data_IF_480472890880
#
_entry.id   IF_480472890880
#
_cell.length_a   1.000
_cell.length_b   1.000
_cell.length_c   1.000
_cell.angle_alpha   90.00
_cell.angle_beta   90.00
_cell.angle_gamma   90.00
#
_symmetry.space_group_name_H-M   'P 1'
#
loop_
_entity.id
_entity.type
_entity.pdbx_description
1 polymer ?
#
# COMPACT_ATOMS: atom_id res chain seq x y z
N UNK A 1 -6.57 0.86 8.81
CA UNK A 1 -7.20 1.30 7.27
C UNK A 1 -7.47 1.55 6.50
N UNK A 2 -6.85 2.63 5.49
CA UNK A 2 -7.39 3.04 4.37
C UNK A 2 -7.04 2.05 3.03
N UNK A 3 -7.95 2.57 2.30
CA UNK A 3 -8.47 2.32 1.08
C UNK A 3 -8.90 3.14 0.17
N UNK A 4 -8.09 3.04 -0.89
CA UNK A 4 -8.20 4.16 -2.19
C UNK A 4 -8.63 3.04 -3.25
N UNK A 5 -9.82 3.46 -3.87
CA UNK A 5 -9.94 2.47 -5.34
C UNK A 5 -9.22 3.03 -6.30
N UNK A 6 -9.06 2.08 -7.49
CA UNK A 6 -8.47 2.03 -8.62
C UNK A 6 -9.69 2.19 -9.70
N UNK A 7 -9.00 2.99 -10.85
CA UNK A 7 -10.11 2.96 -11.44
C UNK A 7 -10.43 1.44 -12.35
N UNK A 8 -11.88 1.25 -12.75
CA UNK A 8 -11.85 -0.02 -13.22
C UNK A 8 -11.45 -0.48 -14.17
N UNK A 9 -10.66 0.88 -15.73
CA UNK A 9 -10.31 0.40 -16.92
C UNK A 9 -8.76 0.93 -16.64
N UNK A 10 -8.31 0.57 -15.05
CA UNK A 10 -6.88 0.41 -15.08
C UNK A 10 -6.44 1.29 -13.97
N UNK A 11 -5.01 1.54 -13.83
CA UNK A 11 -4.41 2.19 -13.01
C UNK A 11 -3.09 2.60 -14.11
N UNK A 12 -3.47 4.30 -13.88
CA UNK A 12 -2.19 4.79 -14.80
C UNK A 12 -1.64 5.42 -13.72
N UNK A 13 0.03 5.21 -14.18
CA UNK A 13 0.98 5.56 -13.81
C UNK A 13 1.18 6.96 -12.88
N UNK A 14 0.63 7.78 -13.98
CA UNK A 14 0.24 9.17 -13.24
C UNK A 14 -0.52 9.54 -12.15
N UNK A 15 -1.65 8.27 -11.82
CA UNK A 15 -2.58 8.64 -10.79
C UNK A 15 -1.96 8.03 -9.76
N UNK A 16 -1.68 8.88 -9.10
CA UNK A 16 -0.85 8.64 -7.33
C UNK A 16 -1.74 8.82 -6.33
N UNK A 17 -1.73 7.61 -5.79
CA UNK A 17 -3.17 7.27 -4.75
C UNK A 17 -2.26 7.71 -3.20
N UNK A 18 -3.33 8.90 -2.51
CA UNK A 18 -2.71 9.56 -1.78
C UNK A 18 -3.58 9.62 -0.64
N UNK A 19 -2.76 9.21 0.85
CA UNK A 19 -3.63 8.72 2.35
C UNK A 19 -2.95 9.88 3.37
N UNK A 20 -3.66 10.23 3.91
CA UNK A 20 -3.56 11.36 4.61
C UNK A 20 -3.81 10.80 6.34
N UNK A 21 -3.16 10.56 6.76
CA UNK A 21 -3.42 9.82 8.42
C UNK A 21 -4.35 11.54 9.40
N UNK A 22 -5.30 10.64 9.96
CA UNK A 22 -6.05 11.41 10.98
C UNK A 22 -4.93 12.17 12.04
N UNK A 23 -5.32 13.09 12.34
CA UNK A 23 -4.54 13.80 13.28
C UNK A 23 -4.72 13.77 14.54
N UNK A 24 -5.66 12.31 14.86
CA UNK A 24 -6.11 11.98 16.13
C UNK A 24 -4.77 10.42 16.32
N UNK A 25 -3.87 10.15 15.02
CA UNK A 25 -2.78 8.91 15.06
C UNK A 25 -1.78 9.73 16.14
N UNK A 26 -1.65 9.09 17.23
CA UNK A 26 -0.20 9.82 18.05
C UNK A 26 0.90 9.35 17.35
N UNK A 27 2.01 9.98 17.71
CA UNK A 27 3.59 9.88 17.25
C UNK A 27 3.98 8.49 17.95
N UNK A 28 5.08 7.88 17.46
CA UNK A 28 5.39 6.66 17.43
C UNK A 28 5.71 6.14 16.35
N UNK A 29 6.51 5.17 16.59
CA UNK A 29 6.90 3.64 15.71
C UNK A 29 5.32 2.88 15.59
N UNK A 30 5.16 2.45 14.45
CA UNK A 30 4.24 1.87 14.14
C UNK A 30 4.87 1.05 12.91
N UNK A 31 4.02 -0.78 12.85
CA UNK A 31 4.28 -1.34 11.75
C UNK A 31 3.11 -0.69 10.56
N UNK A 32 3.88 -1.16 9.35
CA UNK A 32 3.69 -0.60 8.21
C UNK A 32 2.78 -1.65 7.15
N UNK A 33 1.88 -2.17 6.51
CA UNK A 33 1.86 -2.93 5.66
C UNK A 33 0.79 -2.47 4.46
N UNK A 34 0.94 -2.89 3.27
CA UNK A 34 0.07 -2.06 2.00
C UNK A 34 -0.94 -3.49 1.92
N UNK A 35 -2.12 -3.18 1.27
CA UNK A 35 -3.51 -3.69 1.66
C UNK A 35 -3.58 -3.77 0.26
N UNK A 36 -3.62 -5.31 -0.66
CA UNK A 36 -3.59 -5.03 -2.15
C UNK A 36 -5.06 -5.86 -2.13
N UNK A 37 -5.99 -5.18 -3.01
CA UNK A 37 -7.38 -5.93 -3.19
C UNK A 37 -6.87 -6.04 -5.00
N UNK A 38 -7.02 -7.25 -5.47
CA UNK A 38 -6.91 -8.12 -6.65
C UNK A 38 -7.68 -8.70 -7.20
N UNK A 39 -8.07 -8.72 -8.57
CA UNK A 39 -9.35 -9.60 -9.51
C UNK A 39 -8.39 -11.28 -9.68
N UNK A 40 -8.80 -12.02 -9.62
CA UNK A 40 -8.15 -13.33 -10.43
C UNK A 40 -7.74 -13.02 -11.75
N UNK A 41 -7.90 -12.12 -12.74
CA UNK A 41 -7.53 -11.90 -13.72
C UNK A 41 -6.54 -10.82 -13.57
N UNK A 42 -6.17 -10.49 -12.53
CA UNK A 42 -4.46 -10.20 -12.06
C UNK A 42 -3.40 -10.75 -13.27
N UNK A 43 -2.77 -10.36 -14.39
CA UNK A 43 -1.96 -11.41 -14.98
C UNK A 43 -0.36 -11.65 -14.29
N UNK A 44 0.06 -10.99 -13.21
CA UNK A 44 1.24 -11.06 -12.83
C UNK A 44 1.24 -11.98 -11.49
N UNK A 45 2.56 -12.19 -10.93
CA UNK A 45 2.76 -13.19 -9.71
C UNK A 45 3.17 -11.75 -8.81
N UNK A 46 3.34 -11.01 -9.01
CA UNK A 46 3.98 -9.98 -7.88
C UNK A 46 3.12 -7.88 -8.56
N UNK A 47 3.48 -7.36 -7.91
CA UNK A 47 3.36 -6.01 -7.94
C UNK A 47 4.66 -5.07 -7.52
N UNK A 48 4.90 -4.28 -8.22
CA UNK A 48 6.18 -3.01 -8.23
C UNK A 48 5.53 -1.79 -7.59
N UNK A 49 5.28 -1.56 -6.50
CA UNK A 49 5.05 -0.02 -6.40
C UNK A 49 5.96 0.98 -5.50
N UNK A 50 6.07 2.17 -6.09
CA UNK A 50 6.86 3.12 -4.90
C UNK A 50 6.03 3.62 -4.00
N UNK A 51 6.39 3.57 -2.99
CA UNK A 51 5.41 4.04 -1.66
C UNK A 51 7.07 5.77 -1.31
N UNK A 52 5.92 6.46 -0.94
CA UNK A 52 6.60 7.62 -0.70
C UNK A 52 5.69 8.24 1.03
N UNK A 53 6.55 8.94 1.91
CA UNK A 53 5.85 9.81 3.11
C UNK A 53 6.64 10.56 3.45
N UNK A 54 6.05 11.22 4.10
CA UNK A 54 6.43 12.39 4.84
C UNK A 54 6.23 12.12 6.43
N UNK A 55 6.27 10.72 6.80
CA UNK A 55 5.90 10.92 8.10
C UNK A 55 6.90 11.03 9.79
N UNK A 56 8.16 11.00 8.52
CA UNK A 56 9.38 11.02 9.95
C UNK A 56 9.58 12.45 9.51
N UNK A 57 9.35 13.41 9.12
CA UNK A 57 9.92 14.75 8.46
C UNK A 57 8.66 15.00 8.05
N UNK A 58 7.84 16.01 7.96
CA UNK A 58 6.82 16.45 7.28
C UNK A 58 6.90 17.25 6.12
N UNK A 59 8.02 17.90 6.35
CA UNK A 59 8.64 18.80 5.27
C UNK A 59 9.31 17.68 3.95
N UNK A 60 9.83 16.53 4.33
CA UNK A 60 10.48 15.76 3.59
C UNK A 60 9.89 14.04 2.98
N UNK A 61 9.60 14.16 1.61
CA UNK A 61 9.31 12.71 1.55
C UNK A 61 10.30 11.41 1.71
N UNK A 62 10.35 10.58 1.98
CA UNK A 62 11.44 9.19 1.79
C UNK A 62 10.78 8.68 1.28
N UNK A 63 10.77 7.90 -0.45
CA UNK A 63 10.58 7.18 -1.13
C UNK A 63 11.15 5.87 -1.61
N UNK A 64 9.91 4.59 -1.03
CA UNK A 64 10.87 3.27 -1.06
C UNK A 64 10.29 2.66 -2.53
N UNK A 65 11.23 2.06 -2.83
CA UNK A 65 10.65 0.72 -4.20
C UNK A 65 10.31 -0.67 -3.77
N UNK A 66 9.27 -1.19 -3.79
CA UNK A 66 8.67 -2.44 -3.31
C UNK A 66 8.12 -3.54 -4.25
N UNK A 67 8.78 -4.33 -4.24
CA UNK A 67 8.26 -5.90 -5.04
C UNK A 67 7.66 -6.56 -4.15
N UNK A 68 6.28 -6.79 -4.15
CA UNK A 68 5.13 -7.33 -3.13
C UNK A 68 4.41 -8.45 -4.14
N UNK A 69 4.79 -9.80 -3.50
CA UNK A 69 3.97 -11.19 -4.37
C UNK A 69 2.74 -11.35 -4.16
N UNK A 70 1.87 -11.59 -4.26
CA UNK A 70 0.47 -12.09 -4.43
C UNK A 70 0.16 -13.29 -4.96
N UNK A 71 1.28 -14.15 -4.95
CA UNK A 71 1.08 -15.47 -4.89
C UNK A 71 2.64 -16.34 -4.32
N UNK A 72 2.62 -17.72 -3.54
CA UNK A 72 3.81 -17.77 -3.50
C UNK A 72 4.23 -19.01 -4.33
N UNK A 73 5.46 -19.45 -3.28
CA UNK A 73 6.40 -20.10 -4.49
C UNK A 73 5.66 -21.47 -5.22
N UNK A 74 4.53 -21.99 -4.48
CA UNK A 74 3.93 -23.11 -5.13
C UNK A 74 2.65 -22.61 -6.09
N UNK A 75 2.39 -20.24 -6.19
CA UNK A 75 1.54 -20.43 -7.13
C UNK A 75 0.40 -20.38 -6.66
N UNK A 76 0.26 -20.30 -5.02
CA UNK A 76 -1.30 -20.40 -4.86
C UNK A 76 -1.26 -18.22 -4.35
N UNK A 77 -2.57 -18.25 -4.39
CA UNK A 77 -3.18 -16.58 -4.16
C UNK A 77 -2.48 -16.06 -2.61
N UNK A 78 -1.68 -15.85 -2.15
CA UNK A 78 -1.72 -15.21 -0.94
C UNK A 78 -2.91 -14.30 -0.15
N UNK A 79 -3.48 -14.49 -0.77
CA UNK A 79 -4.81 -13.28 0.06
C UNK A 79 -5.95 -14.59 0.26
N UNK A 80 -7.01 -13.80 0.73
CA UNK A 80 -8.06 -14.52 1.07
C UNK A 80 -8.89 -14.26 -0.08
N UNK A 81 -9.89 -14.79 -0.98
CA UNK A 81 -10.62 -14.92 -2.24
C UNK A 81 -11.61 -14.84 -2.16
N UNK A 82 -13.00 -13.84 -2.75
CA UNK A 82 -14.42 -14.40 -2.88
C UNK A 82 -14.74 -13.82 -4.11
N UNK A 83 -15.35 -14.52 -4.82
CA UNK A 83 -15.89 -14.65 -5.82
C UNK A 83 -14.77 -13.85 -7.25
N UNK A 84 -13.78 -14.22 -7.09
CA UNK A 84 -12.54 -13.94 -7.80
C UNK A 84 -12.05 -12.91 -7.20
N UNK A 85 -12.30 -12.33 -5.95
CA UNK A 85 -11.65 -10.79 -5.23
C UNK A 85 -10.78 -11.32 -4.52
N UNK A 86 -9.41 -11.09 -4.56
CA UNK A 86 -8.50 -11.34 -3.30
C UNK A 86 -8.47 -10.21 -2.83
N UNK A 87 -8.07 -10.10 -1.27
CA UNK A 87 -7.21 -9.21 -0.53
C UNK A 87 -5.85 -9.89 0.38
N UNK A 88 -4.94 -8.99 0.33
CA UNK A 88 -3.90 -9.38 1.16
C UNK A 88 -3.17 -8.26 1.45
N UNK A 89 -2.62 -8.25 3.18
CA UNK A 89 -1.83 -6.87 4.02
C UNK A 89 -0.18 -7.44 3.58
N UNK A 90 0.51 -6.95 3.09
CA UNK A 90 1.89 -7.41 2.30
C UNK A 90 2.74 -6.66 3.35
N UNK A 91 3.72 -6.90 4.27
CA UNK A 91 4.58 -5.83 5.42
C UNK A 91 5.52 -4.93 4.18
N UNK A 92 5.28 -3.79 4.61
CA UNK A 92 6.14 -2.53 3.98
C UNK A 92 7.40 -2.16 4.86
N UNK A 93 6.78 -1.99 6.11
CA UNK A 93 8.05 -1.80 7.32
C UNK A 93 7.87 -2.30 8.31
N UNK A 94 8.71 -2.93 8.90
CA UNK A 94 8.54 -3.32 10.79
C UNK A 94 8.24 -2.06 11.44
N UNK A 95 9.10 -1.15 11.32
CA UNK A 95 8.96 0.04 12.30
C UNK A 95 9.11 1.08 11.52
N UNK A 96 8.17 1.97 11.19
CA UNK A 96 8.10 3.39 10.72
C UNK A 96 7.79 4.69 11.75
N UNK A 97 8.45 5.30 11.78
CA UNK A 97 8.33 6.79 12.67
C UNK A 97 7.10 7.61 12.42
N UNK A 98 6.49 8.22 13.33
CA UNK A 98 5.39 8.82 12.91
C UNK A 98 5.41 9.80 13.52
N UNK A 99 5.29 10.75 13.26
CA UNK A 99 5.96 12.37 14.12
C UNK A 99 4.91 12.95 14.50
N UNK A 100 4.88 14.36 14.88
CA UNK A 100 4.13 14.93 15.78
C UNK A 100 2.98 15.08 15.09
N UNK A 101 1.98 15.27 15.79
CA UNK A 101 0.46 14.82 15.54
C UNK A 101 0.17 16.45 14.92
N UNK A 102 -0.92 16.36 14.16
CA UNK A 102 -1.93 17.55 13.79
C UNK A 102 -0.82 18.31 12.51
N UNK A 103 -0.10 17.39 11.76
CA UNK A 103 0.80 18.03 10.85
C UNK A 103 0.73 17.06 9.33
N UNK A 104 0.27 17.29 8.84
CA UNK A 104 0.31 16.70 7.27
C UNK A 104 1.19 15.55 7.43
N UNK A 105 0.52 14.35 7.38
CA UNK A 105 0.99 13.43 6.95
C UNK A 105 0.60 12.28 6.46
N UNK A 106 1.36 12.07 5.31
CA UNK A 106 1.07 11.34 4.16
C UNK A 106 1.77 10.36 3.84
N UNK A 107 0.97 9.54 3.51
CA UNK A 107 1.68 8.53 2.20
C UNK A 107 1.12 8.36 1.09
N UNK A 108 1.88 8.56 -0.33
CA UNK A 108 1.52 8.45 -1.82
C UNK A 108 1.98 7.23 -2.41
N UNK A 109 1.19 6.66 -3.20
CA UNK A 109 1.48 5.02 -3.63
C UNK A 109 1.05 5.18 -5.15
N UNK A 110 2.14 4.78 -5.73
CA UNK A 110 1.71 4.81 -7.29
C UNK A 110 2.75 3.37 -7.97
N UNK A 111 2.19 2.30 -9.01
CA UNK A 111 2.66 0.91 -9.49
C UNK A 111 3.96 1.73 -10.28
N UNK A 112 4.73 0.97 -10.31
CA UNK A 112 5.64 0.88 -11.49
C UNK A 112 5.90 -0.12 -12.24
N UNK A 113 4.40 -0.72 -12.80
CA UNK A 113 4.53 -2.06 -13.38
C UNK A 113 5.29 -1.57 -14.95
N UNK A 114 5.57 -2.39 -15.79
CA UNK A 114 5.87 -2.05 -17.11
C UNK A 114 4.00 -1.78 -18.08
N UNK A 115 3.23 -2.42 -17.35
CA UNK A 115 1.76 -2.38 -18.16
C UNK A 115 1.55 -1.05 -18.15
N UNK A 116 0.90 -0.43 -18.34
CA UNK A 116 0.29 1.22 -18.55
C UNK A 116 -1.21 1.70 -19.24
N UNK A 117 -2.13 1.36 -19.00
CA UNK A 117 -2.67 1.75 -17.41
C UNK A 117 -2.57 -0.11 -17.14
N UNK A 118 -2.22 -0.03 -15.90
CA UNK A 118 -2.17 -1.89 -14.69
C UNK A 118 -3.44 -2.06 -14.66
N UNK A 119 -4.60 -3.08 -15.28
CA UNK A 119 -5.37 -3.68 -14.98
C UNK A 119 -5.01 -4.83 -13.65
N UNK A 120 -6.23 -5.11 -13.00
CA UNK A 120 -6.61 -6.53 -12.35
C UNK A 120 -6.45 -5.89 -10.82
N UNK A 121 -6.30 -4.51 -10.30
CA UNK A 121 -6.09 -3.88 -9.35
C UNK A 121 -7.09 -3.64 -8.81
N UNK A 122 -7.91 -3.35 -7.57
CA UNK A 122 -9.37 -2.92 -7.60
C UNK A 122 -9.04 -1.68 -6.49
N UNK A 123 -7.76 -2.10 -5.74
CA UNK A 123 -8.14 -1.08 -4.47
C UNK A 123 -6.38 -0.96 -3.69
N UNK A 124 -5.90 -0.28 -3.30
CA UNK A 124 -4.69 0.08 -2.58
C UNK A 124 -4.35 0.46 -1.17
N UNK A 125 -4.08 -0.24 -0.60
CA UNK A 125 -4.54 0.38 0.67
C UNK A 125 -3.31 0.61 1.74
N UNK A 126 -3.31 1.63 3.10
CA UNK A 126 -2.08 1.54 3.96
C UNK A 126 -2.57 0.96 5.19
N UNK A 127 -2.26 0.32 6.04
CA UNK A 127 -2.24 -0.08 7.20
C UNK A 127 -0.98 -0.06 8.29
N UNK A 128 -1.67 0.88 9.33
CA UNK A 128 -0.71 1.05 9.82
C UNK A 128 -1.07 0.85 11.46
N UNK A 129 -0.66 0.27 12.48
CA UNK A 129 -0.17 -0.74 13.92
C UNK A 129 0.45 -0.33 14.74
N UNK A 130 0.17 -0.40 16.33
CA UNK A 130 1.07 -0.56 17.16
C UNK A 130 1.99 -1.78 16.96
N UNK A 131 3.33 -2.20 17.06
CA UNK A 131 3.92 -3.23 17.40
C UNK A 131 3.15 -3.79 18.51
N UNK A 132 3.38 -5.22 18.62
CA UNK A 132 3.08 -5.48 20.10
C UNK A 132 4.45 -5.47 21.11
N UNK A 133 3.70 -5.84 22.30
CA UNK A 133 5.09 -5.42 23.14
C UNK A 133 5.60 -3.69 23.41
N UNK A 134 4.42 -3.33 23.36
CA UNK A 134 4.76 -1.43 23.02
C UNK A 134 4.05 -1.18 24.12
#
# INVERSE_FOLDING_TARGET
HSYAPVPLDGWDKSDTLVYTLPNSIPAGNYEAEIGIRYQESYPYRDIWLEVSHNTKDTLTYVTDTLQLFLVDEAGNKTGNGLCGLYQCDLPYKASIPIRTEGSARTFRIVHIMTDNPLTGISDIGIRLRKPENQ
#
